data_IF_915240366198
#
_entry.id   IF_915240366198
#
_cell.length_a   1.000
_cell.length_b   1.000
_cell.length_c   1.000
_cell.angle_alpha   90.00
_cell.angle_beta   90.00
_cell.angle_gamma   90.00
#
_symmetry.space_group_name_H-M   'P 1'
#
loop_
_entity.id
_entity.type
_entity.pdbx_description
1 polymer ?
#
# COMPACT_ATOMS: atom_id res chain seq x y z
N UNK A 1 -47.40 19.61 25.77
CA UNK A 1 -48.15 19.01 24.66
C UNK A 1 -46.66 18.71 24.36
N UNK A 2 -46.25 17.28 24.77
CA UNK A 2 -44.61 16.46 24.37
C UNK A 2 -44.98 15.76 23.06
N UNK A 3 -44.29 16.64 22.01
CA UNK A 3 -44.20 15.42 20.57
C UNK A 3 -43.23 14.97 20.64
N UNK A 4 -42.98 13.88 20.18
CA UNK A 4 -41.72 12.75 20.17
C UNK A 4 -41.92 12.74 18.35
N UNK A 5 -40.60 13.26 17.88
CA UNK A 5 -40.37 12.85 16.26
C UNK A 5 -39.26 11.58 16.59
N UNK A 6 -40.24 10.75 15.95
CA UNK A 6 -39.54 9.44 15.25
C UNK A 6 -39.49 9.49 13.87
N UNK A 7 -37.60 10.00 13.65
CA UNK A 7 -37.32 9.60 12.49
C UNK A 7 -37.77 8.02 11.71
N UNK A 8 -38.30 7.88 10.74
CA UNK A 8 -38.25 6.20 10.14
C UNK A 8 -37.57 6.33 8.99
N UNK A 9 -36.62 5.49 8.59
CA UNK A 9 -36.05 5.82 7.32
C UNK A 9 -36.57 5.00 6.68
N UNK A 10 -36.75 5.63 5.79
CA UNK A 10 -37.32 4.29 4.43
C UNK A 10 -36.46 4.17 3.49
N UNK A 11 -35.38 2.80 3.30
CA UNK A 11 -35.03 2.73 1.89
C UNK A 11 -35.64 2.17 1.25
N UNK A 12 -35.81 2.50 -0.31
CA UNK A 12 -36.51 2.14 -1.08
C UNK A 12 -35.43 1.26 -1.95
N UNK A 13 -35.59 0.25 -2.34
CA UNK A 13 -34.96 -0.95 -3.22
C UNK A 13 -35.98 -1.34 -4.02
N UNK A 14 -35.45 -0.97 -5.50
CA UNK A 14 -36.41 -0.92 -5.97
C UNK A 14 -35.98 -2.21 -7.51
N UNK A 15 -35.74 -3.44 -7.92
CA UNK A 15 -35.20 -3.92 -8.63
C UNK A 15 -35.12 -5.22 -8.74
N UNK A 16 -36.14 -6.44 -8.75
CA UNK A 16 -36.07 -7.78 -8.50
C UNK A 16 -36.64 -8.12 -9.40
N UNK A 17 -35.70 -8.41 -10.66
CA UNK A 17 -37.09 -8.95 -11.53
C UNK A 17 -36.86 -10.49 -11.48
N UNK A 18 -38.14 -11.46 -11.84
CA UNK A 18 -38.35 -12.37 -11.33
C UNK A 18 -37.75 -13.30 -12.78
N UNK A 19 -37.35 -14.30 -12.30
CA UNK A 19 -36.44 -15.50 -13.66
C UNK A 19 -37.02 -16.75 -13.06
N UNK A 20 -37.68 -17.37 -13.95
CA UNK A 20 -37.88 -18.43 -14.38
C UNK A 20 -37.30 -19.18 -14.62
N UNK A 21 -36.18 -19.71 -14.63
CA UNK A 21 -35.03 -20.73 -15.01
C UNK A 21 -34.52 -21.44 -13.28
N UNK A 22 -34.24 -23.04 -13.15
CA UNK A 22 -33.97 -23.75 -12.36
C UNK A 22 -32.79 -23.21 -12.05
N UNK A 23 -32.02 -23.38 -10.91
CA UNK A 23 -31.05 -22.12 -9.94
C UNK A 23 -29.70 -22.89 -10.07
N UNK A 24 -29.01 -22.62 -10.72
CA UNK A 24 -27.15 -22.43 -10.82
C UNK A 24 -26.61 -21.71 -9.73
N UNK A 25 -25.78 -22.52 -9.12
CA UNK A 25 -25.12 -22.47 -7.56
C UNK A 25 -25.18 -20.82 -7.50
N UNK A 26 -25.79 -20.72 -6.42
CA UNK A 26 -25.47 -18.96 -6.00
C UNK A 26 -24.55 -19.02 -4.47
N UNK A 27 -23.77 -17.99 -4.77
CA UNK A 27 -22.85 -17.70 -4.03
C UNK A 27 -22.78 -16.61 -3.07
N UNK A 28 -24.33 -16.21 -2.94
CA UNK A 28 -24.35 -15.46 -1.57
C UNK A 28 -25.28 -15.76 -0.40
N UNK A 29 -24.31 -15.37 0.94
CA UNK A 29 -24.36 -16.58 1.94
C UNK A 29 -25.67 -16.33 2.84
N UNK A 30 -26.69 -17.09 2.31
CA UNK A 30 -28.03 -17.30 2.64
C UNK A 30 -27.48 -19.23 3.30
N UNK A 31 -27.71 -19.26 4.72
CA UNK A 31 -27.69 -20.46 5.20
C UNK A 31 -29.09 -21.62 4.87
N UNK A 32 -29.10 -21.45 3.76
CA UNK A 32 -30.02 -22.72 3.13
C UNK A 32 -29.24 -24.05 2.86
N UNK A 33 -29.49 -25.66 3.54
CA UNK A 33 -29.00 -26.52 2.70
C UNK A 33 -29.00 -26.57 1.82
N UNK A 34 -27.62 -26.43 0.97
CA UNK A 34 -27.28 -27.10 -0.63
C UNK A 34 -27.82 -28.29 -0.67
N UNK A 35 -29.15 -28.61 -1.80
CA UNK A 35 -29.52 -29.38 -1.91
C UNK A 35 -28.40 -30.53 -2.56
N UNK A 36 -28.68 -31.64 -2.40
CA UNK A 36 -27.54 -32.80 -2.38
C UNK A 36 -27.07 -33.32 -4.08
N UNK A 37 -26.72 -32.03 -4.93
CA UNK A 37 -26.84 -32.69 -6.12
C UNK A 37 -25.05 -32.25 -6.65
N UNK A 38 -24.53 -31.06 -5.73
CA UNK A 38 -23.18 -30.77 -5.84
C UNK A 38 -22.02 -31.44 -5.42
N UNK A 39 -22.77 -32.82 -5.15
CA UNK A 39 -21.32 -33.81 -4.62
C UNK A 39 -21.54 -35.32 -5.38
N UNK A 40 -21.05 -35.82 -6.39
CA UNK A 40 -21.06 -36.82 -7.02
C UNK A 40 -21.23 -37.61 -6.09
N UNK A 41 -21.94 -38.88 -5.22
CA UNK A 41 -22.13 -39.51 -4.57
C UNK A 41 -21.81 -40.91 -5.15
N UNK A 42 -20.61 -41.43 -4.70
CA UNK A 42 -20.35 -42.72 -5.10
C UNK A 42 -21.49 -43.77 -4.44
N UNK A 43 -22.17 -44.28 -4.77
CA UNK A 43 -23.48 -45.32 -4.45
C UNK A 43 -23.41 -46.17 -3.15
N UNK A 44 -22.07 -46.23 -2.65
CA UNK A 44 -21.69 -47.95 -1.71
C UNK A 44 -21.61 -47.51 -0.51
N UNK A 45 -21.28 -46.20 -0.22
CA UNK A 45 -21.44 -46.23 1.27
C UNK A 45 -21.81 -44.77 2.43
N UNK A 46 -23.42 -45.25 2.61
CA UNK A 46 -23.49 -44.37 3.62
C UNK A 46 -23.64 -44.35 5.15
N UNK A 47 -22.20 -43.88 5.35
CA UNK A 47 -21.92 -43.68 6.31
C UNK A 47 -23.11 -41.56 6.24
N UNK A 48 -23.78 -41.77 7.61
CA UNK A 48 -24.73 -40.52 8.27
C UNK A 48 -23.26 -39.64 8.64
N UNK A 49 -22.93 -38.44 7.87
CA UNK A 49 -21.92 -37.66 8.69
C UNK A 49 -23.46 -36.70 9.41
N UNK A 50 -22.56 -35.85 10.35
CA UNK A 50 -23.47 -35.08 11.06
C UNK A 50 -22.84 -33.57 10.20
N UNK A 51 -23.82 -32.82 10.01
CA UNK A 51 -23.60 -31.86 9.75
C UNK A 51 -21.98 -31.05 10.24
N UNK A 52 -21.65 -31.42 11.67
CA UNK A 52 -20.82 -30.79 12.63
C UNK A 52 -19.00 -31.37 11.64
N UNK A 53 -19.25 -32.73 10.46
CA UNK A 53 -18.15 -32.55 10.35
C UNK A 53 -17.38 -32.35 9.10
N UNK A 54 -18.37 -31.85 8.27
CA UNK A 54 -18.44 -30.78 7.36
C UNK A 54 -17.91 -29.05 7.24
N UNK A 55 -18.01 -28.52 8.63
CA UNK A 55 -17.40 -27.34 8.65
C UNK A 55 -16.63 -27.41 9.91
N UNK A 56 -15.21 -26.84 9.70
CA UNK A 56 -14.18 -26.94 9.84
C UNK A 56 -14.43 -26.02 11.56
N UNK A 57 -13.73 -26.02 12.86
CA UNK A 57 -14.04 -25.67 13.81
C UNK A 57 -12.82 -24.14 13.75
N UNK A 58 -13.13 -22.79 13.71
CA UNK A 58 -12.55 -21.93 14.35
C UNK A 58 -11.69 -21.99 15.73
N UNK A 59 -11.89 -22.83 16.59
CA UNK A 59 -11.47 -22.53 17.70
C UNK A 59 -10.36 -23.97 17.78
N UNK A 60 -10.17 -24.44 16.92
CA UNK A 60 -9.18 -25.86 17.21
C UNK A 60 -7.87 -25.70 16.57
N UNK A 61 -6.44 -25.47 16.57
CA UNK A 61 -5.66 -25.78 15.37
C UNK A 61 -5.80 -26.83 14.29
N UNK A 62 -4.83 -26.21 13.36
CA UNK A 62 -5.33 -26.69 12.06
C UNK A 62 -4.95 -27.73 11.82
N UNK A 63 -5.30 -28.51 12.68
CA UNK A 63 -4.38 -30.36 12.07
C UNK A 63 -6.13 -30.83 11.81
N UNK A 64 -5.77 -31.36 10.43
CA UNK A 64 -6.59 -31.88 9.64
C UNK A 64 -6.25 -33.00 10.17
N UNK A 65 -7.53 -34.02 10.63
CA UNK A 65 -7.21 -35.26 10.82
C UNK A 65 -7.59 -35.60 9.47
N UNK A 66 -6.09 -36.48 8.84
CA UNK A 66 -6.12 -37.54 7.76
C UNK A 66 -7.30 -38.72 8.24
N UNK A 67 -8.32 -38.82 8.27
CA UNK A 67 -9.22 -39.68 8.06
C UNK A 67 -8.44 -40.95 7.59
N UNK A 68 -8.28 -41.78 8.30
CA UNK A 68 -6.84 -43.42 7.94
C UNK A 68 -8.10 -44.31 6.77
N UNK A 69 -8.68 -43.64 6.01
CA UNK A 69 -9.56 -44.02 5.59
C UNK A 69 -9.99 -43.45 3.28
N UNK A 70 -8.85 -42.82 3.50
CA UNK A 70 -9.25 -42.08 2.27
C UNK A 70 -7.45 -41.42 1.78
N UNK A 71 -6.96 -42.54 0.83
CA UNK A 71 -5.71 -41.79 0.28
C UNK A 71 -5.11 -40.68 -0.08
N UNK A 72 -6.45 -39.85 -0.47
CA UNK A 72 -6.86 -38.90 -1.23
C UNK A 72 -6.84 -37.75 -0.58
N UNK A 73 -5.80 -37.15 0.19
CA UNK A 73 -6.09 -35.90 0.58
C UNK A 73 -6.80 -34.87 0.21
N UNK A 74 -7.39 -34.11 0.83
CA UNK A 74 -8.32 -32.61 0.62
C UNK A 74 -7.89 -31.75 -0.02
N UNK A 75 -6.88 -31.81 -0.57
CA UNK A 75 -6.41 -30.73 -1.66
C UNK A 75 -5.37 -31.36 -3.21
N UNK A 76 -6.35 -32.15 -3.92
CA UNK A 76 -6.21 -32.63 -5.29
C UNK A 76 -5.57 -31.91 -6.39
N UNK A 77 -5.81 -30.71 -6.27
CA UNK A 77 -5.22 -29.28 -7.27
C UNK A 77 -4.70 -27.84 -6.84
N UNK A 78 -3.56 -27.53 -7.09
CA UNK A 78 -2.73 -26.46 -6.87
C UNK A 78 -2.71 -25.78 -8.04
N UNK A 79 -2.50 -24.82 -8.31
CA UNK A 79 -2.31 -23.75 -9.32
C UNK A 79 -1.28 -22.54 -9.34
N UNK A 80 -0.48 -22.43 -10.08
CA UNK A 80 0.53 -21.25 -10.55
C UNK A 80 -0.50 -19.85 -10.69
N UNK A 81 -0.62 -18.75 -9.30
CA UNK A 81 -1.55 -17.93 -9.33
C UNK A 81 -0.01 -16.84 -9.58
N UNK A 82 -0.40 -16.11 -10.46
CA UNK A 82 0.60 -14.92 -10.47
C UNK A 82 0.13 -13.77 -9.87
N UNK A 83 1.30 -12.95 -9.25
CA UNK A 83 1.23 -12.16 -8.00
C UNK A 83 2.07 -11.26 -8.42
N UNK A 84 2.06 -9.65 -8.66
CA UNK A 84 2.80 -8.28 -8.60
C UNK A 84 3.50 -8.38 -8.15
N UNK A 85 4.49 -7.54 -8.41
CA UNK A 85 5.65 -7.06 -7.27
C UNK A 85 5.48 -5.76 -6.83
N UNK A 86 5.47 -4.69 -7.77
CA UNK A 86 5.55 -3.47 -7.93
C UNK A 86 4.08 -3.12 -8.62
N UNK A 87 2.85 -2.64 -7.87
CA UNK A 87 1.84 -2.64 -8.68
C UNK A 87 1.53 -0.89 -9.06
N UNK A 88 2.50 0.18 -8.29
CA UNK A 88 2.26 1.80 -8.52
C UNK A 88 4.02 1.97 -9.17
N UNK A 89 3.75 3.31 -10.16
CA UNK A 89 4.52 3.79 -10.95
C UNK A 89 3.89 5.22 -11.06
N UNK A 90 5.15 6.13 -11.26
CA UNK A 90 4.67 7.69 -11.50
C UNK A 90 3.75 7.92 -12.81
N UNK A 91 3.29 8.74 -13.25
CA UNK A 91 2.83 9.27 -14.45
C UNK A 91 3.55 9.96 -14.79
N UNK A 92 4.24 10.13 -16.22
CA UNK A 92 5.15 11.67 -16.54
C UNK A 92 4.72 11.98 -18.19
N UNK A 93 3.78 13.36 -17.48
CA UNK A 93 3.40 14.28 -19.02
C UNK A 93 4.52 15.32 -19.23
N UNK A 94 4.20 15.46 -20.47
CA UNK A 94 5.06 16.02 -21.68
C UNK A 94 6.54 15.31 -21.53
N UNK A 95 7.20 16.35 -22.55
CA UNK A 95 8.84 15.92 -23.34
C UNK A 95 9.63 15.49 -22.49
N UNK A 96 10.49 14.29 -21.84
CA UNK A 96 11.76 13.70 -21.37
C UNK A 96 12.07 14.54 -20.45
N UNK A 97 12.45 14.92 -19.52
CA UNK A 97 12.74 15.75 -18.27
C UNK A 97 12.01 16.73 -18.34
N UNK A 98 10.66 17.13 -18.20
CA UNK A 98 9.72 18.10 -18.38
C UNK A 98 8.71 18.04 -17.27
N UNK A 99 8.76 18.37 -15.88
CA UNK A 99 8.08 19.08 -15.25
C UNK A 99 6.42 19.37 -14.87
N UNK A 100 6.14 17.83 -15.35
CA UNK A 100 4.37 17.51 -15.08
C UNK A 100 4.41 15.78 -13.87
N UNK A 101 5.28 15.21 -13.25
CA UNK A 101 4.98 14.10 -12.82
C UNK A 101 4.14 13.40 -12.09
N UNK A 102 3.67 13.18 -11.66
CA UNK A 102 2.34 12.48 -10.91
C UNK A 102 2.61 11.62 -9.91
N UNK A 103 3.20 11.94 -9.02
CA UNK A 103 3.78 10.24 -8.02
C UNK A 103 2.59 9.22 -8.00
N UNK A 104 2.65 8.33 -8.34
CA UNK A 104 2.47 7.39 -7.95
C UNK A 104 0.79 6.87 -8.49
N UNK A 105 0.18 7.08 -10.26
CA UNK A 105 -0.85 7.80 -10.67
C UNK A 105 -0.78 6.91 -11.31
N UNK A 106 -0.17 5.85 -11.71
CA UNK A 106 -0.26 4.56 -12.23
C UNK A 106 -0.70 3.24 -11.60
N UNK A 107 -1.21 2.46 -11.90
CA UNK A 107 -1.79 1.58 -11.24
C UNK A 107 -2.47 0.04 -12.00
N UNK A 108 -1.47 -0.62 -11.42
CA UNK A 108 -1.19 -1.94 -11.95
C UNK A 108 -1.81 -3.20 -11.12
N UNK A 109 -2.54 -3.98 -11.47
CA UNK A 109 -3.19 -5.06 -10.59
C UNK A 109 -3.56 -5.81 -11.25
N UNK A 110 -3.81 -7.22 -10.66
CA UNK A 110 -4.64 -8.98 -11.40
C UNK A 110 -6.18 -8.48 -10.99
N UNK A 111 -6.72 -9.38 -11.43
CA UNK A 111 -8.13 -9.18 -11.76
C UNK A 111 -8.85 -10.46 -11.78
N UNK A 112 -9.46 -11.31 -10.61
CA UNK A 112 -10.32 -12.60 -11.25
C UNK A 112 -9.68 -13.57 -11.82
N UNK A 113 -8.55 -13.97 -10.83
CA UNK A 113 -7.61 -15.01 -11.01
C UNK A 113 -7.66 -15.87 -10.06
N UNK A 114 -8.94 -16.29 -9.21
CA UNK A 114 -9.29 -17.17 -8.22
C UNK A 114 -9.05 -18.62 -8.77
N UNK A 115 -9.20 -19.47 -9.25
CA UNK A 115 -8.78 -20.49 -9.92
C UNK A 115 -8.28 -20.61 -11.03
N UNK A 116 -7.67 -21.65 -11.21
CA UNK A 116 -6.72 -22.25 -12.47
C UNK A 116 -7.71 -22.21 -13.80
N UNK A 117 -8.72 -22.49 -13.68
CA UNK A 117 -9.30 -22.42 -14.87
C UNK A 117 -10.07 -20.84 -15.18
N UNK A 118 -9.30 -20.15 -13.92
CA UNK A 118 -10.17 -18.57 -14.88
C UNK A 118 -9.19 -18.01 -14.83
N UNK A 119 -7.24 -18.73 -15.11
CA UNK A 119 -6.30 -18.10 -16.35
C UNK A 119 -6.14 -18.38 -17.19
N UNK A 120 -7.13 -18.84 -18.05
CA UNK A 120 -7.82 -19.40 -18.87
C UNK A 120 -8.77 -18.52 -19.87
N UNK A 121 -9.85 -17.76 -18.96
CA UNK A 121 -10.52 -16.72 -18.87
C UNK A 121 -10.34 -15.34 -19.40
N UNK A 122 -11.22 -14.93 -20.14
CA UNK A 122 -11.09 -13.48 -20.09
C UNK A 122 -11.23 -12.83 -18.57
N UNK A 123 -11.96 -13.22 -17.57
CA UNK A 123 -12.48 -12.81 -16.38
C UNK A 123 -11.36 -12.88 -15.84
N UNK A 124 -9.92 -13.04 -15.96
CA UNK A 124 -8.93 -13.13 -15.37
C UNK A 124 -7.96 -12.16 -15.95
N UNK A 125 -7.65 -10.81 -15.53
CA UNK A 125 -7.05 -10.13 -16.66
C UNK A 125 -6.39 -8.89 -15.74
N UNK A 126 -5.38 -8.09 -16.40
CA UNK A 126 -4.30 -6.96 -15.92
C UNK A 126 -4.94 -6.42 -16.48
N UNK A 127 -5.49 -5.34 -14.87
CA UNK A 127 -5.84 -4.31 -14.90
C UNK A 127 -4.57 -2.85 -14.87
N UNK A 128 -4.70 -1.97 -15.78
CA UNK A 128 -4.04 -0.67 -15.90
C UNK A 128 -4.86 0.49 -15.42
N UNK A 129 -4.24 1.38 -14.98
CA UNK A 129 -4.86 2.34 -14.70
C UNK A 129 -5.09 4.01 -14.20
N UNK A 130 -5.40 5.08 -14.54
CA UNK A 130 -4.07 6.14 -13.98
C UNK A 130 -5.14 7.15 -13.56
N UNK A 131 -4.62 8.26 -12.63
CA UNK A 131 -5.17 9.62 -12.00
C UNK A 131 -4.51 10.79 -12.52
N UNK A 132 -4.65 11.33 -13.95
CA UNK A 132 -3.52 12.11 -13.99
C UNK A 132 -4.48 13.74 -13.60
N UNK A 133 -3.55 14.63 -13.85
CA UNK A 133 -4.01 16.05 -13.45
C UNK A 133 -4.51 16.06 -15.34
N UNK A 134 -6.34 16.85 -14.41
CA UNK A 134 -7.30 16.87 -15.95
C UNK A 134 -7.73 15.66 -16.20
N UNK A 135 -8.54 15.91 -17.71
CA UNK A 135 -9.28 14.67 -17.91
C UNK A 135 -8.83 14.04 -19.14
N UNK A 136 -8.72 12.87 -19.09
CA UNK A 136 -7.84 12.26 -20.20
C UNK A 136 -8.66 11.97 -21.20
N UNK A 137 -8.60 12.53 -22.48
CA UNK A 137 -8.87 12.35 -23.94
C UNK A 137 -8.71 10.65 -25.11
N UNK A 138 -7.82 10.23 -24.49
CA UNK A 138 -7.07 9.00 -24.81
C UNK A 138 -6.74 8.43 -24.77
N UNK A 139 -6.16 6.57 -24.14
CA UNK A 139 -5.74 5.61 -23.79
C UNK A 139 -5.42 4.38 -24.73
N UNK A 140 -3.94 4.44 -24.91
CA UNK A 140 -3.15 3.51 -25.65
C UNK A 140 -2.57 2.56 -25.07
N UNK A 141 -2.24 1.03 -25.34
CA UNK A 141 -1.58 -0.12 -24.51
C UNK A 141 -0.78 -0.61 -25.80
N UNK A 142 0.09 -1.34 -25.53
CA UNK A 142 1.39 -1.99 -25.91
C UNK A 142 1.59 -3.35 -25.02
N UNK A 143 1.47 -4.81 -24.99
CA UNK A 143 2.43 -4.93 -24.01
C UNK A 143 3.10 -6.16 -25.02
N UNK A 144 4.21 -6.63 -24.14
CA UNK A 144 5.09 -7.43 -24.65
C UNK A 144 6.18 -8.32 -23.55
N UNK A 145 6.35 -9.81 -24.03
CA UNK A 145 6.79 -10.56 -23.35
C UNK A 145 8.55 -10.36 -23.62
N UNK A 146 9.13 -9.46 -24.33
CA UNK A 146 10.36 -9.77 -24.69
C UNK A 146 10.78 -7.89 -24.21
N UNK A 147 12.07 -7.73 -24.19
CA UNK A 147 12.10 -6.50 -23.85
C UNK A 147 12.08 -5.40 -25.22
N UNK A 148 11.81 -4.62 -24.88
CA UNK A 148 11.93 -3.59 -26.46
C UNK A 148 13.62 -3.43 -26.75
N UNK A 149 13.60 -3.48 -27.96
CA UNK A 149 14.96 -3.29 -28.34
C UNK A 149 15.11 -1.89 -29.64
N UNK A 150 15.67 -1.44 -30.26
CA UNK A 150 16.04 -0.67 -31.37
C UNK A 150 15.43 -1.35 -32.79
N UNK A 151 15.46 -2.67 -32.80
CA UNK A 151 14.58 -3.85 -33.74
C UNK A 151 13.47 -4.08 -33.35
N UNK A 152 12.89 -4.32 -32.42
CA UNK A 152 11.85 -4.79 -31.66
C UNK A 152 10.83 -3.86 -30.83
N UNK A 153 10.28 -3.74 -31.49
CA UNK A 153 9.46 -2.05 -30.62
C UNK A 153 8.39 -1.78 -31.31
N UNK A 154 7.01 -1.63 -29.98
CA UNK A 154 5.99 -0.84 -30.91
C UNK A 154 5.98 0.20 -31.87
N UNK A 155 4.73 0.10 -32.71
CA UNK A 155 4.87 0.76 -34.05
C UNK A 155 4.42 2.41 -33.30
N UNK A 156 5.16 3.28 -34.00
CA UNK A 156 5.27 4.73 -34.16
C UNK A 156 3.74 5.19 -33.86
N UNK A 157 2.86 4.56 -33.63
CA UNK A 157 1.13 5.29 -33.77
C UNK A 157 1.08 4.67 -32.49
N UNK A 158 0.39 4.88 -31.37
CA UNK A 158 0.13 4.74 -30.06
C UNK A 158 -1.40 4.31 -30.63
N UNK A 159 -2.05 4.97 -31.38
CA UNK A 159 -3.40 4.40 -32.23
C UNK A 159 -3.66 3.04 -33.03
N UNK A 160 -2.25 2.43 -33.26
CA UNK A 160 -2.28 1.22 -33.73
C UNK A 160 -1.59 0.19 -32.88
N UNK A 161 -1.36 0.43 -31.50
CA UNK A 161 -0.77 -0.68 -30.72
C UNK A 161 -1.35 -2.02 -30.24
N UNK A 162 -1.38 -3.00 -30.39
CA UNK A 162 -1.90 -4.08 -30.27
C UNK A 162 -3.17 -4.35 -29.02
N UNK A 163 -2.78 -3.58 -28.07
CA UNK A 163 -3.93 -3.82 -26.91
C UNK A 163 -4.44 -2.59 -26.58
N UNK A 164 -4.92 -1.36 -27.52
CA UNK A 164 -5.56 -0.35 -27.35
C UNK A 164 -6.78 -0.94 -27.61
N UNK A 165 -7.35 -1.83 -27.75
CA UNK A 165 -8.46 -2.46 -28.03
C UNK A 165 -9.77 -2.87 -26.34
N UNK A 166 -8.62 -2.98 -25.90
CA UNK A 166 -8.77 -2.98 -24.47
C UNK A 166 -8.93 -2.25 -23.03
N UNK A 167 -8.67 -0.74 -23.88
CA UNK A 167 -8.91 0.26 -23.06
C UNK A 167 -10.37 1.00 -23.11
N UNK A 168 -10.34 1.62 -22.27
CA UNK A 168 -11.69 2.49 -22.33
C UNK A 168 -10.76 3.84 -22.27
N UNK A 169 -11.12 4.82 -23.30
CA UNK A 169 -10.30 5.70 -24.34
C UNK A 169 -9.77 7.10 -23.14
N UNK A 170 -10.85 7.51 -22.74
CA UNK A 170 -11.40 8.36 -21.88
C UNK A 170 -11.32 8.14 -20.24
N UNK A 171 -10.95 7.37 -20.05
CA UNK A 171 -10.73 6.78 -18.19
C UNK A 171 -9.43 6.77 -18.08
N UNK A 172 -8.76 6.55 -18.84
CA UNK A 172 -7.01 5.50 -18.74
C UNK A 172 -7.31 4.35 -17.93
N UNK A 173 -8.37 3.31 -18.18
CA UNK A 173 -8.38 2.13 -17.37
C UNK A 173 -8.21 1.02 -18.82
N UNK A 174 -7.07 0.07 -18.53
CA UNK A 174 -6.83 -1.00 -19.35
C UNK A 174 -7.19 -1.91 -18.77
N UNK A 175 -8.27 -3.21 -19.54
CA UNK A 175 -8.27 -4.78 -19.07
C UNK A 175 -7.91 -5.49 -19.85
N UNK A 176 -6.67 -6.05 -20.25
CA UNK A 176 -6.11 -7.31 -20.90
C UNK A 176 -6.41 -8.63 -20.52
N UNK A 177 -7.57 -9.51 -20.33
CA UNK A 177 -7.46 -11.04 -20.53
C UNK A 177 -5.84 -11.60 -20.14
N UNK A 178 -5.59 -12.23 -19.08
CA UNK A 178 -4.21 -12.68 -18.89
C UNK A 178 -3.93 -13.73 -20.25
N UNK A 179 -4.81 -14.49 -20.67
CA UNK A 179 -4.94 -15.79 -21.56
C UNK A 179 -5.03 -14.83 -23.72
N UNK A 180 -4.82 -13.50 -23.60
CA UNK A 180 -4.97 -12.69 -24.38
C UNK A 180 -2.98 -12.69 -24.44
N UNK A 181 -2.28 -11.75 -23.79
CA UNK A 181 -1.04 -11.76 -23.31
C UNK A 181 -0.37 -12.96 -24.34
N UNK A 182 0.26 -12.74 -25.53
CA UNK A 182 1.25 -14.39 -25.77
C UNK A 182 2.12 -14.79 -24.59
N UNK A 183 1.56 -16.45 -24.74
CA UNK A 183 2.27 -17.25 -23.54
C UNK A 183 0.91 -17.39 -22.66
N UNK A 184 0.05 -16.57 -22.35
CA UNK A 184 -0.76 -16.88 -21.20
C UNK A 184 -0.46 -15.96 -20.01
N UNK A 185 -1.02 -16.31 -18.73
CA UNK A 185 -0.84 -16.48 -17.45
C UNK A 185 0.42 -16.90 -16.91
N UNK A 186 0.91 -18.43 -18.02
CA UNK A 186 2.03 -19.45 -16.93
C UNK A 186 3.29 -18.88 -17.88
N UNK A 187 2.90 -17.22 -18.76
CA UNK A 187 4.17 -16.83 -19.55
C UNK A 187 4.60 -15.43 -18.64
N UNK A 188 3.89 -15.24 -17.36
CA UNK A 188 3.97 -13.96 -16.64
C UNK A 188 5.31 -14.57 -15.63
N UNK A 189 4.76 -16.24 -14.97
CA UNK A 189 5.78 -16.89 -13.87
C UNK A 189 7.36 -16.70 -14.39
N UNK A 190 8.34 -16.22 -13.35
CA UNK A 190 9.45 -15.53 -13.19
C UNK A 190 9.94 -15.32 -14.65
N UNK A 191 8.91 -14.12 -15.10
CA UNK A 191 9.43 -13.20 -16.21
C UNK A 191 8.97 -11.78 -16.02
N UNK A 192 9.23 -10.93 -16.63
CA UNK A 192 9.31 -9.20 -16.79
C UNK A 192 8.35 -9.27 -17.94
N UNK A 193 7.16 -8.66 -17.83
CA UNK A 193 6.24 -7.98 -18.73
C UNK A 193 6.22 -6.75 -19.45
N UNK A 194 6.66 -5.94 -20.31
CA UNK A 194 7.20 -5.02 -20.75
C UNK A 194 5.91 -3.80 -21.50
N UNK A 195 5.58 -3.18 -20.73
CA UNK A 195 3.94 -2.17 -20.88
C UNK A 195 4.49 -0.78 -21.53
N UNK A 196 3.98 -0.71 -22.74
CA UNK A 196 3.78 1.00 -22.58
C UNK A 196 2.68 1.27 -22.52
N UNK A 197 2.19 2.22 -21.66
CA UNK A 197 1.08 2.68 -21.02
C UNK A 197 0.94 4.27 -21.78
N UNK A 198 0.12 4.57 -22.67
CA UNK A 198 0.15 6.02 -22.96
C UNK A 198 -1.35 6.66 -22.73
N UNK A 199 -1.50 7.76 -22.33
CA UNK A 199 -2.69 8.40 -22.37
C UNK A 199 -2.65 10.17 -22.71
N UNK A 200 -3.56 10.58 -23.48
CA UNK A 200 -3.28 12.17 -23.70
C UNK A 200 -4.80 12.72 -22.46
N UNK A 201 -3.94 13.75 -21.81
CA UNK A 201 -5.10 14.60 -21.09
C UNK A 201 -5.45 16.27 -21.22
N UNK A 202 -6.31 16.67 -20.95
CA UNK A 202 -6.49 18.01 -21.19
C UNK A 202 -7.29 18.50 -20.51
N UNK A 203 -6.19 19.66 -19.71
CA UNK A 203 -6.10 20.48 -18.72
C UNK A 203 -6.53 21.99 -19.39
N UNK A 204 -8.02 22.44 -18.91
CA UNK A 204 -8.34 23.81 -19.37
C UNK A 204 -8.15 23.56 -20.87
N UNK A 205 -6.71 24.20 -21.48
CA UNK A 205 -6.58 24.49 -23.03
C UNK A 205 -5.61 23.47 -23.48
N UNK A 206 -4.91 22.77 -22.38
CA UNK A 206 -3.46 22.52 -22.66
C UNK A 206 -3.71 20.99 -22.65
N UNK A 207 -3.28 20.07 -24.39
CA UNK A 207 -3.35 18.74 -24.60
C UNK A 207 -1.62 18.21 -24.03
N UNK A 208 -2.06 17.29 -23.00
CA UNK A 208 -0.70 16.94 -22.72
C UNK A 208 -0.63 15.14 -22.87
N UNK A 209 0.39 15.05 -23.23
CA UNK A 209 0.40 13.37 -23.70
C UNK A 209 1.21 13.21 -22.75
N UNK A 210 0.93 11.85 -21.53
CA UNK A 210 2.07 11.12 -20.62
C UNK A 210 2.27 9.82 -21.10
N UNK A 211 2.73 9.31 -20.11
CA UNK A 211 3.68 7.52 -20.24
C UNK A 211 3.80 7.48 -18.75
N UNK A 212 3.69 6.01 -18.30
CA UNK A 212 4.11 5.49 -17.29
C UNK A 212 5.93 6.08 -16.93
N UNK A 213 6.07 5.89 -16.37
CA UNK A 213 7.62 6.77 -16.02
C UNK A 213 8.53 5.39 -15.74
N UNK A 214 9.31 5.19 -16.71
CA UNK A 214 9.75 3.68 -16.61
C UNK A 214 11.12 3.76 -17.83
N UNK A 215 11.87 3.24 -18.58
CA UNK A 215 12.47 3.18 -19.60
C UNK A 215 11.88 3.60 -21.14
N UNK A 216 12.85 4.48 -21.38
CA UNK A 216 12.45 5.07 -22.96
C UNK A 216 12.32 3.77 -23.92
N UNK A 217 11.43 3.97 -24.74
CA UNK A 217 11.70 2.66 -25.30
C UNK A 217 12.27 3.02 -26.81
N UNK A 218 13.48 2.55 -26.86
CA UNK A 218 14.71 2.32 -27.84
C UNK A 218 13.99 2.58 -29.26
N UNK A 219 14.62 3.18 -30.28
CA UNK A 219 14.48 3.48 -31.79
C UNK A 219 13.37 4.28 -32.65
N UNK A 220 13.15 5.35 -31.12
CA UNK A 220 12.01 6.02 -31.72
C UNK A 220 12.15 7.16 -32.44
N UNK A 221 12.10 7.46 -33.95
CA UNK A 221 12.14 8.70 -34.80
C UNK A 221 11.51 9.80 -34.07
N UNK A 222 12.32 11.17 -33.79
CA UNK A 222 11.82 12.41 -33.92
C UNK A 222 11.83 12.69 -32.47
N UNK A 223 12.33 12.44 -31.85
CA UNK A 223 12.85 13.14 -30.18
C UNK A 223 11.82 12.66 -29.84
N UNK A 224 10.68 11.33 -29.83
CA UNK A 224 9.36 10.80 -29.62
C UNK A 224 10.75 10.22 -27.73
N UNK A 225 9.66 10.69 -26.65
CA UNK A 225 10.06 9.91 -24.69
C UNK A 225 9.21 9.01 -24.60
N UNK A 226 8.23 7.79 -25.16
CA UNK A 226 7.29 7.20 -24.47
C UNK A 226 8.51 6.34 -23.97
N UNK A 227 7.48 5.96 -22.90
CA UNK A 227 8.87 5.06 -21.34
C UNK A 227 7.72 3.70 -21.69
N UNK A 228 8.22 2.71 -21.17
CA UNK A 228 7.95 1.30 -20.73
C UNK A 228 7.80 1.16 -19.45
N UNK A 229 7.09 0.48 -18.77
CA UNK A 229 7.06 -0.35 -17.23
C UNK A 229 7.55 -1.89 -17.67
N UNK A 230 8.62 -2.06 -16.34
CA UNK A 230 9.08 -3.42 -16.19
C UNK A 230 8.09 -4.03 -15.60
N UNK A 231 7.23 -4.65 -15.73
CA UNK A 231 6.42 -5.42 -14.74
C UNK A 231 7.19 -6.98 -14.15
N UNK A 232 7.34 -7.06 -13.07
CA UNK A 232 7.89 -8.67 -12.59
C UNK A 232 6.75 -9.17 -11.79
N UNK A 233 6.51 -10.66 -11.97
CA UNK A 233 5.53 -11.45 -11.21
C UNK A 233 6.25 -12.88 -10.78
N UNK A 234 5.41 -12.86 -9.51
CA UNK A 234 5.90 -14.19 -8.66
C UNK A 234 5.36 -14.99 -8.97
N UNK A 235 4.67 -16.06 -9.00
CA UNK A 235 3.50 -17.53 -8.84
C UNK A 235 3.74 -18.22 -8.26
N UNK A 236 3.28 -17.83 -6.37
CA UNK A 236 3.07 -18.81 -5.60
C UNK A 236 2.17 -19.77 -5.94
N UNK A 237 1.96 -21.25 -5.94
CA UNK A 237 1.54 -21.97 -5.74
C UNK A 237 -0.18 -21.92 -4.65
N UNK A 238 -1.22 -21.34 -5.77
CA UNK A 238 -2.49 -21.76 -4.72
C UNK A 238 -3.18 -22.66 -5.28
N UNK A 239 -3.95 -23.39 -4.51
CA UNK A 239 -5.24 -23.70 -3.94
C UNK A 239 -6.32 -23.55 -4.91
N UNK A 240 -7.06 -24.68 -5.97
CA UNK A 240 -8.01 -24.48 -6.64
C UNK A 240 -9.13 -24.98 -5.31
N UNK A 241 -9.91 -24.46 -4.53
CA UNK A 241 -11.14 -24.92 -4.45
C UNK A 241 -11.09 -26.35 -3.06
N UNK A 242 -12.34 -26.01 -2.53
CA UNK A 242 -12.28 -26.95 -1.26
C UNK A 242 -11.83 -28.33 -0.91
N UNK A 243 -11.24 -28.10 0.31
CA UNK A 243 -10.81 -28.61 1.51
C UNK A 243 -9.81 -28.25 1.96
N UNK A 244 -9.47 -27.45 3.29
CA UNK A 244 -8.65 -27.20 3.94
C UNK A 244 -7.04 -26.82 3.36
N UNK A 245 -6.97 -26.34 2.32
CA UNK A 245 -5.41 -25.90 2.43
C UNK A 245 -4.93 -25.57 4.02
N UNK A 246 -3.62 -26.43 4.02
CA UNK A 246 -2.60 -24.71 4.93
C UNK A 246 -3.24 -23.99 4.38
N UNK A 247 -3.37 -22.57 4.92
CA UNK A 247 -3.42 -21.70 4.98
C UNK A 247 -1.90 -21.74 4.48
N UNK A 248 -1.47 -21.47 3.24
CA UNK A 248 -0.03 -20.22 3.09
C UNK A 248 0.00 -19.80 4.78
N UNK A 249 1.20 -20.56 5.58
CA UNK A 249 0.75 -19.57 6.86
C UNK A 249 1.36 -18.50 6.38
N UNK A 250 0.74 -17.65 6.68
CA UNK A 250 1.18 -16.18 6.68
C UNK A 250 2.55 -16.45 7.20
N UNK A 251 3.50 -15.92 6.65
CA UNK A 251 4.91 -15.94 6.95
C UNK A 251 4.93 -15.50 8.32
N UNK A 252 5.17 -16.85 9.50
CA UNK A 252 4.69 -16.60 10.84
C UNK A 252 5.52 -15.23 10.81
N UNK A 253 5.08 -13.76 11.03
CA UNK A 253 5.64 -12.76 11.75
C UNK A 253 6.05 -12.61 13.38
N UNK A 254 7.20 -11.69 13.51
CA UNK A 254 7.07 -11.37 14.94
C UNK A 254 7.46 -9.90 14.81
N UNK A 255 7.22 -9.13 15.73
CA UNK A 255 7.43 -8.23 15.83
C UNK A 255 8.75 -7.57 16.74
N UNK A 256 9.73 -6.84 16.05
CA UNK A 256 11.06 -6.55 16.67
C UNK A 256 10.94 -5.25 17.32
N UNK A 257 11.44 -4.69 18.57
CA UNK A 257 11.91 -3.34 18.92
C UNK A 257 13.13 -3.23 17.89
N UNK A 258 12.96 -1.96 17.06
CA UNK A 258 14.03 -1.34 16.02
C UNK A 258 14.62 -0.10 16.92
N UNK A 259 13.83 0.70 17.46
CA UNK A 259 14.20 1.51 18.15
C UNK A 259 13.98 2.99 17.92
N UNK A 260 14.12 4.18 18.36
CA UNK A 260 13.97 5.41 18.61
C UNK A 260 13.93 5.91 17.37
N UNK A 261 12.51 6.17 16.98
CA UNK A 261 12.35 7.37 15.60
C UNK A 261 12.81 8.69 16.32
N UNK A 262 13.02 9.68 15.55
CA UNK A 262 12.91 10.86 15.85
C UNK A 262 12.37 11.92 14.21
N UNK A 263 11.31 12.91 14.69
CA UNK A 263 11.60 13.83 13.51
C UNK A 263 12.39 14.87 13.07
N UNK A 264 12.18 14.58 11.51
CA UNK A 264 13.28 15.26 10.88
C UNK A 264 12.68 15.45 9.72
N UNK A 265 13.40 16.93 9.18
CA UNK A 265 12.90 17.24 7.72
C UNK A 265 14.18 17.83 6.76
N UNK A 266 14.67 17.63 5.93
CA UNK A 266 15.19 18.66 4.95
C UNK A 266 14.98 19.60 4.96
N UNK A 267 15.69 20.91 4.28
CA UNK A 267 15.71 21.96 4.31
C UNK A 267 15.59 22.56 3.36
N UNK A 268 14.27 23.05 2.89
CA UNK A 268 14.47 24.26 2.06
C UNK A 268 13.61 25.03 2.60
N UNK A 269 13.79 26.70 2.63
CA UNK A 269 13.31 27.86 2.47
C UNK A 269 11.91 27.60 2.37
N UNK A 270 10.69 27.73 2.91
CA UNK A 270 10.70 28.90 4.47
C UNK A 270 10.49 27.98 5.54
N UNK A 271 10.42 26.30 5.23
CA UNK A 271 10.45 25.89 6.30
C UNK A 271 11.64 25.38 7.50
N UNK A 272 10.94 25.53 9.02
CA UNK A 272 12.21 25.73 9.68
C UNK A 272 12.64 24.29 9.86
N UNK A 273 14.40 24.75 9.42
CA UNK A 273 15.43 23.63 9.93
C UNK A 273 15.58 22.98 10.85
N UNK A 274 15.97 21.44 10.92
CA UNK A 274 16.07 20.94 12.47
C UNK A 274 16.76 21.56 12.91
N UNK A 275 16.56 22.14 14.04
CA UNK A 275 18.28 22.03 15.45
C UNK A 275 18.60 21.08 15.66
N UNK A 276 19.82 20.83 15.50
CA UNK A 276 20.08 19.73 16.47
C UNK A 276 20.35 19.84 18.08
N UNK A 277 20.09 18.48 18.38
CA UNK A 277 20.28 18.67 20.18
C UNK A 277 21.22 19.06 20.77
N UNK A 278 22.41 18.41 19.87
CA UNK A 278 23.69 18.51 20.40
C UNK A 278 24.26 19.85 20.20
N UNK A 279 23.77 21.13 19.15
CA UNK A 279 24.43 21.92 18.40
C UNK A 279 24.92 21.76 17.41
N UNK A 280 25.03 23.10 16.61
CA UNK A 280 25.64 22.96 15.31
C UNK A 280 26.78 23.58 14.75
N UNK A 281 27.81 23.23 14.08
CA UNK A 281 27.36 21.91 13.26
C UNK A 281 28.51 20.63 14.00
N UNK A 282 27.47 20.02 14.47
CA UNK A 282 28.78 18.92 15.00
C UNK A 282 29.43 19.33 16.13
N UNK A 283 28.83 20.20 17.17
CA UNK A 283 29.73 20.81 18.27
C UNK A 283 28.83 22.02 18.68
N UNK A 284 29.23 22.66 19.89
CA UNK A 284 28.98 21.65 21.05
C UNK A 284 27.64 21.22 21.42
N UNK A 285 27.53 20.55 22.43
CA UNK A 285 26.42 20.16 23.34
C UNK A 285 25.92 21.64 23.82
N UNK A 286 24.74 21.76 23.78
CA UNK A 286 23.49 22.89 24.93
C UNK A 286 24.07 23.00 26.09
N UNK A 287 24.91 23.56 26.01
CA UNK A 287 25.52 23.72 27.50
C UNK A 287 25.58 23.12 28.48
N UNK A 288 26.68 22.13 28.83
CA UNK A 288 27.30 21.33 29.52
C UNK A 288 26.89 20.78 30.75
N UNK A 289 25.54 20.57 31.19
CA UNK A 289 24.12 20.71 32.03
C UNK A 289 23.11 19.96 31.76
N UNK A 290 22.74 20.27 30.58
CA UNK A 290 20.61 20.04 30.31
C UNK A 290 20.61 18.76 29.06
N UNK A 291 21.09 18.43 28.03
CA UNK A 291 20.56 17.63 27.21
C UNK A 291 21.85 17.49 26.15
N UNK A 292 22.43 16.11 26.54
CA UNK A 292 23.52 15.12 25.95
C UNK A 292 22.69 14.08 25.21
N UNK A 293 21.73 14.30 24.49
CA UNK A 293 21.03 13.47 23.25
C UNK A 293 20.94 13.37 22.04
N UNK A 294 21.26 12.01 21.19
CA UNK A 294 20.85 12.39 20.04
C UNK A 294 18.76 13.04 19.45
N UNK A 295 18.85 13.54 18.10
CA UNK A 295 17.68 13.98 17.71
C UNK A 295 18.05 15.57 17.50
N UNK A 296 16.24 16.43 17.37
CA UNK A 296 16.18 17.55 16.91
C UNK A 296 15.05 18.20 17.38
N UNK A 297 14.96 19.24 17.30
CA UNK A 297 13.86 20.30 17.59
C UNK A 297 13.77 21.68 16.45
N UNK A 298 12.42 21.41 16.08
CA UNK A 298 12.40 22.63 15.28
C UNK A 298 11.45 23.94 16.04
N UNK A 299 11.77 25.27 15.82
CA UNK A 299 11.17 26.64 15.44
C UNK A 299 10.37 27.08 15.09
N UNK A 300 9.29 26.38 14.75
CA UNK A 300 8.31 26.80 13.38
C UNK A 300 8.04 28.25 14.34
N UNK A 301 7.23 29.25 13.66
CA UNK A 301 6.89 30.77 13.82
C UNK A 301 5.35 29.91 13.58
N UNK A 302 4.47 31.00 14.35
CA UNK A 302 3.17 30.70 14.67
C UNK A 302 2.58 30.56 13.37
N UNK A 303 3.09 31.06 12.20
CA UNK A 303 2.39 31.27 10.56
C UNK A 303 2.59 29.78 10.24
N UNK A 304 4.16 29.54 9.90
CA UNK A 304 4.62 28.40 9.41
C UNK A 304 3.64 26.95 10.21
N UNK A 305 3.53 27.01 11.35
CA UNK A 305 2.66 26.01 12.39
C UNK A 305 1.18 25.89 11.65
N UNK A 306 0.74 26.88 11.75
CA UNK A 306 -1.06 27.39 11.22
C UNK A 306 -0.73 27.03 9.91
N UNK A 307 0.24 26.95 8.78
CA UNK A 307 -0.01 26.34 7.49
C UNK A 307 0.59 25.15 7.54
N UNK A 308 1.03 24.24 8.52
CA UNK A 308 1.25 22.83 8.83
C UNK A 308 2.71 22.78 8.40
N UNK A 309 3.72 21.87 8.80
CA UNK A 309 4.42 21.17 9.42
C UNK A 309 4.67 20.02 8.95
N UNK A 310 5.68 19.17 8.28
CA UNK A 310 5.84 17.80 8.17
C UNK A 310 7.67 17.28 7.65
N UNK A 311 7.47 16.31 8.54
CA UNK A 311 8.92 15.43 7.82
C UNK A 311 9.22 13.94 7.80
N UNK A 312 9.99 13.24 8.20
CA UNK A 312 10.26 11.93 7.79
C UNK A 312 10.20 11.88 9.73
N UNK A 313 10.42 10.53 9.96
CA UNK A 313 10.70 9.70 11.25
C UNK A 313 11.68 8.55 10.55
N UNK A 314 12.68 9.31 11.62
CA UNK A 314 14.34 8.46 10.82
C UNK A 314 14.49 8.07 12.54
N UNK A 315 14.72 6.00 12.56
CA UNK A 315 15.27 5.42 13.39
C UNK A 315 16.57 5.47 13.45
N UNK A 316 17.44 5.43 14.69
CA UNK A 316 19.20 4.77 14.75
C UNK A 316 19.83 6.02 14.00
N UNK A 317 19.30 7.16 13.80
CA UNK A 317 20.00 8.12 13.34
C UNK A 317 21.71 8.56 14.44
N UNK A 318 22.39 7.65 14.66
CA UNK A 318 23.41 8.02 16.13
C UNK A 318 24.40 9.19 15.30
N UNK A 319 24.42 9.98 16.44
CA UNK A 319 25.31 10.72 16.17
C UNK A 319 24.64 12.15 15.35
N UNK A 320 23.28 12.06 15.58
CA UNK A 320 22.41 12.55 14.52
C UNK A 320 22.96 12.67 12.97
N UNK A 321 23.10 12.11 12.80
CA UNK A 321 23.76 11.40 10.92
C UNK A 321 22.09 10.37 10.24
N UNK A 322 21.73 11.76 9.48
CA UNK A 322 20.20 10.84 9.18
C UNK A 322 20.92 10.00 8.09
N UNK A 323 21.88 10.34 7.48
CA UNK A 323 22.33 9.02 6.51
C UNK A 323 22.39 7.52 7.06
N UNK A 324 22.34 7.61 8.13
CA UNK A 324 22.82 6.38 9.38
C UNK A 324 21.16 5.61 9.80
N UNK A 325 20.61 5.95 9.57
CA UNK A 325 19.20 6.48 10.03
C UNK A 325 18.40 5.58 9.26
N UNK A 326 17.59 4.65 9.54
CA UNK A 326 16.23 3.68 8.79
C UNK A 326 15.06 5.00 8.69
N UNK A 327 14.79 5.57 7.91
CA UNK A 327 13.24 6.16 7.48
C UNK A 327 12.10 5.06 7.43
N UNK A 328 11.46 5.42 8.17
CA UNK A 328 10.23 4.40 9.03
C UNK A 328 9.14 5.27 8.64
N UNK A 329 9.11 6.38 8.29
CA UNK A 329 7.23 6.81 8.02
C UNK A 329 7.56 8.71 7.99
N UNK A 330 6.55 9.09 8.39
CA UNK A 330 6.24 10.88 8.03
C UNK A 330 5.64 11.05 9.51
N UNK A 331 6.01 12.24 9.68
CA UNK A 331 4.88 12.91 10.94
C UNK A 331 4.46 14.46 10.21
N UNK A 332 3.79 15.05 10.52
CA UNK A 332 2.92 16.55 10.28
C UNK A 332 2.87 17.45 11.50
N UNK A 333 2.37 18.39 11.07
CA UNK A 333 1.73 19.25 12.81
C UNK A 333 1.14 20.55 12.32
N UNK A 334 0.42 20.67 12.56
CA UNK A 334 -0.58 21.95 12.69
C UNK A 334 -1.08 22.54 13.85
N UNK A 335 -1.40 23.95 13.55
CA UNK A 335 -1.88 24.92 15.05
C UNK A 335 -3.01 25.18 14.42
N UNK A 336 -4.07 24.92 15.27
CA UNK A 336 -5.79 24.88 14.53
C UNK A 336 -5.91 25.95 16.05
N UNK A 337 -5.75 27.35 16.52
CA UNK A 337 -6.42 28.06 17.10
C UNK A 337 -5.36 28.28 18.74
N UNK A 338 -5.14 27.39 19.61
CA UNK A 338 -4.04 27.10 20.86
C UNK A 338 -4.34 25.86 20.66
N UNK A 339 -5.07 24.49 19.13
CA UNK A 339 -4.64 23.13 19.87
C UNK A 339 -3.53 23.05 18.45
N UNK A 340 -2.27 21.87 18.86
CA UNK A 340 -1.45 21.49 18.12
C UNK A 340 -1.88 20.15 17.48
N UNK A 341 -2.36 19.98 16.36
CA UNK A 341 -2.57 18.60 16.12
C UNK A 341 -1.41 18.25 15.49
N UNK A 342 -1.00 16.99 15.84
CA UNK A 342 0.26 15.98 15.18
C UNK A 342 -0.10 14.80 14.99
N UNK A 343 0.33 14.35 14.22
CA UNK A 343 0.80 12.97 13.58
C UNK A 343 1.35 12.08 13.04
N UNK A 344 1.41 10.70 12.89
CA UNK A 344 3.06 10.00 12.94
C UNK A 344 2.25 9.18 12.18
N UNK A 345 2.87 8.76 10.52
CA UNK A 345 2.62 7.58 9.76
C UNK A 345 3.20 6.50 9.53
N UNK A 346 3.58 5.96 9.70
CA UNK A 346 4.21 4.62 9.46
C UNK A 346 4.57 4.12 7.94
N UNK A 347 5.21 3.40 7.61
CA UNK A 347 5.31 2.37 6.88
C UNK A 347 5.25 1.39 6.78
N UNK A 348 3.81 0.87 5.75
CA UNK A 348 3.34 -0.24 6.06
C UNK A 348 3.39 -0.95 4.76
N UNK A 349 4.25 -1.66 4.10
CA UNK A 349 4.34 -2.18 3.01
C UNK A 349 5.77 -2.86 2.62
N UNK A 350 6.02 -4.00 1.23
CA UNK A 350 6.79 -4.73 1.09
C UNK A 350 8.19 -4.01 0.74
N UNK A 351 7.82 -2.72 0.70
CA UNK A 351 9.26 -1.72 0.00
C UNK A 351 10.03 -0.95 0.76
N UNK A 352 9.28 -0.51 1.56
CA UNK A 352 9.66 0.02 2.61
C UNK A 352 10.01 -0.73 4.55
N UNK A 353 8.85 -1.86 4.31
CA UNK A 353 8.93 -2.58 5.11
C UNK A 353 7.80 -2.28 6.23
N UNK A 354 7.01 -2.72 7.28
CA UNK A 354 6.35 -3.14 8.17
C UNK A 354 6.79 -2.46 9.59
N UNK A 355 6.21 -1.38 9.72
CA UNK A 355 6.12 -0.49 11.02
C UNK A 355 5.19 -0.24 12.06
N UNK A 356 5.08 -0.43 13.59
CA UNK A 356 4.60 0.14 14.00
C UNK A 356 5.01 0.99 15.24
N UNK A 357 4.19 1.50 15.96
CA UNK A 357 4.23 2.44 17.30
C UNK A 357 4.38 1.98 18.47
N UNK A 358 5.37 2.06 19.25
CA UNK A 358 5.08 1.38 20.64
C UNK A 358 4.67 2.54 21.68
N UNK A 359 5.64 3.51 21.23
CA UNK A 359 5.37 4.64 22.02
C UNK A 359 5.06 6.20 21.24
N UNK A 360 4.38 7.14 21.78
CA UNK A 360 4.83 8.42 21.06
C UNK A 360 4.80 9.33 21.73
N UNK A 361 6.12 10.29 21.68
CA UNK A 361 6.28 11.02 22.49
C UNK A 361 6.22 12.89 21.85
N UNK A 362 5.72 13.75 22.13
CA UNK A 362 5.75 14.91 21.57
C UNK A 362 5.76 16.49 22.28
N UNK A 363 7.24 16.79 22.52
CA UNK A 363 7.69 18.21 23.02
C UNK A 363 6.61 18.97 22.32
N UNK A 364 5.89 20.18 23.21
CA UNK A 364 5.24 21.18 22.33
C UNK A 364 5.39 22.36 23.61
N UNK A 365 5.94 23.25 23.31
CA UNK A 365 6.09 25.04 24.38
C UNK A 365 6.59 25.87 23.89
N UNK A 366 6.73 27.01 24.33
CA UNK A 366 7.19 28.40 23.51
C UNK A 366 8.07 28.89 24.69
N UNK A 367 8.89 27.68 25.79
CA UNK A 367 10.18 27.84 26.25
C UNK A 367 10.87 26.51 25.46
N UNK A 368 12.19 27.49 25.24
CA UNK A 368 13.12 26.08 25.04
C UNK A 368 13.21 24.88 25.60
N UNK A 369 13.57 23.48 25.15
CA UNK A 369 13.41 22.31 26.04
C UNK A 369 14.57 22.59 27.14
N UNK A 370 14.31 22.17 28.02
CA UNK A 370 15.28 22.11 29.13
C UNK A 370 15.80 20.92 29.78
N UNK A 371 14.70 20.09 29.38
CA UNK A 371 15.15 18.41 29.60
C UNK A 371 14.49 17.74 28.28
N UNK A 372 15.43 16.81 27.74
CA UNK A 372 15.24 15.91 26.49
C UNK A 372 14.80 14.03 26.91
N UNK A 373 14.70 14.30 28.11
CA UNK A 373 13.84 13.00 28.07
C UNK A 373 12.91 12.76 27.86
N UNK A 374 12.32 11.69 26.74
CA UNK A 374 11.03 11.74 25.84
C UNK A 374 9.73 11.56 27.28
N UNK A 375 9.99 10.75 28.00
CA UNK A 375 8.92 10.33 29.15
C UNK A 375 8.75 11.67 29.66
N UNK A 376 9.46 13.44 29.72
CA UNK A 376 9.16 14.67 30.26
C UNK A 376 8.48 15.49 29.09
N UNK A 377 8.09 15.16 27.80
CA UNK A 377 7.45 15.42 26.89
C UNK A 377 6.19 16.66 27.62
N UNK A 378 5.78 17.56 26.89
CA UNK A 378 4.25 18.08 26.54
C UNK A 378 2.88 16.81 26.44
N UNK A 379 3.43 15.90 25.78
CA UNK A 379 2.75 14.67 25.48
C UNK A 379 3.48 12.87 25.69
N UNK A 380 2.67 12.19 26.34
CA UNK A 380 3.42 10.71 26.36
C UNK A 380 2.32 10.28 26.01
N UNK A 381 2.39 8.73 25.08
CA UNK A 381 1.13 7.80 25.03
C UNK A 381 2.23 6.35 25.07
N UNK A 382 2.22 5.67 26.09
CA UNK A 382 3.34 4.54 26.30
C UNK A 382 1.69 3.46 26.30
N UNK A 383 0.76 3.74 25.53
CA UNK A 383 -0.40 2.71 25.53
C UNK A 383 -0.50 2.47 24.28
N UNK A 384 0.22 2.35 23.45
CA UNK A 384 0.42 1.59 21.69
C UNK A 384 0.43 0.45 22.13
N UNK A 385 0.20 -0.70 21.02
CA UNK A 385 0.29 -2.04 20.71
C UNK A 385 1.39 -2.21 20.85
N UNK A 386 2.12 -1.49 20.17
CA UNK A 386 3.56 -1.67 18.82
C UNK A 386 3.29 -2.93 18.02
N UNK A 387 2.11 -3.52 17.43
CA UNK A 387 1.90 -4.41 16.74
C UNK A 387 0.80 -3.97 15.70
N UNK A 388 0.21 -3.38 15.75
CA UNK A 388 -0.82 -2.59 14.30
C UNK A 388 -1.29 -1.18 14.49
N UNK A 389 -0.29 -0.47 15.06
CA UNK A 389 -0.26 1.31 15.20
C UNK A 389 0.38 1.87 14.47
N UNK A 390 0.10 1.63 12.72
CA UNK A 390 0.91 2.26 11.84
C UNK A 390 0.36 3.66 11.64
N UNK A 391 -0.36 4.02 12.44
CA UNK A 391 -1.09 5.56 12.58
C UNK A 391 -1.38 6.16 13.64
N UNK A 392 -0.89 7.44 14.22
CA UNK A 392 -1.53 7.91 15.08
C UNK A 392 -1.49 9.58 15.49
N UNK A 393 -2.74 10.21 15.27
CA UNK A 393 -3.33 11.57 15.60
C UNK A 393 -3.49 11.60 17.03
N UNK A 394 -3.06 12.60 17.43
CA UNK A 394 -3.43 13.37 18.82
C UNK A 394 -3.70 15.15 18.57
N UNK A 395 -4.53 16.03 19.64
CA UNK A 395 -4.10 17.49 19.37
C UNK A 395 -3.41 17.90 21.14
N UNK A 396 -2.80 18.86 21.39
CA UNK A 396 -1.78 19.23 22.28
C UNK A 396 -2.28 20.75 22.63
N UNK A 397 -2.71 21.03 24.03
CA UNK A 397 -2.96 22.42 23.68
C UNK A 397 -1.55 22.98 24.21
N UNK A 398 -1.34 24.28 23.25
CA UNK A 398 -0.36 25.04 23.28
C UNK A 398 -0.80 26.31 23.32
N UNK A 399 0.33 27.28 24.05
CA UNK A 399 0.06 28.89 24.33
C UNK A 399 -0.23 29.16 23.03
N UNK A 400 -1.36 29.98 22.61
CA UNK A 400 -1.53 30.53 21.42
C UNK A 400 -0.55 31.45 20.88
N UNK A 401 -0.10 32.34 21.85
CA UNK A 401 0.16 33.81 21.80
C UNK A 401 1.72 33.85 21.27
N UNK A 402 2.22 32.46 21.28
CA UNK A 402 3.92 32.05 21.08
C UNK A 402 4.94 33.06 20.30
N UNK A 403 5.45 33.60 19.81
CA UNK A 403 6.14 34.11 19.09
C UNK A 403 6.86 32.68 18.07
N UNK A 404 7.19 32.16 18.90
CA UNK A 404 7.98 30.87 18.51
C UNK A 404 7.74 29.96 19.14
N UNK A 405 7.38 28.43 18.41
CA UNK A 405 7.27 27.25 18.97
C UNK A 405 8.33 26.42 19.14
N UNK A 406 8.64 25.64 20.18
CA UNK A 406 9.76 24.60 20.33
C UNK A 406 8.79 23.22 20.48
N UNK A 407 9.28 22.39 18.70
CA UNK A 407 8.81 21.37 19.10
C UNK A 407 9.91 20.11 18.54
N UNK A 408 9.38 18.60 19.47
CA UNK A 408 10.31 17.61 19.33
C UNK A 408 9.18 16.75 19.11
N UNK A 409 9.39 15.86 17.78
CA UNK A 409 9.06 14.94 17.83
C UNK A 409 9.96 13.52 17.64
N UNK A 410 9.08 12.29 18.70
CA UNK A 410 9.57 11.46 19.05
C UNK A 410 8.68 10.32 18.88
N UNK A 411 8.87 8.53 18.53
CA UNK A 411 8.67 7.40 18.63
C UNK A 411 9.07 6.25 19.05
N UNK A 412 9.10 5.62 19.40
CA UNK A 412 9.82 4.15 19.77
C UNK A 412 8.45 3.41 18.41
N UNK A 413 9.46 2.82 17.69
CA UNK A 413 9.46 1.60 17.05
C UNK A 413 9.62 0.43 16.77
N UNK A 414 8.53 -0.11 16.55
CA UNK A 414 9.00 -1.50 16.25
C UNK A 414 8.48 -2.16 14.46
N UNK A 415 9.54 -3.36 14.19
CA UNK A 415 9.34 -3.65 13.06
C UNK A 415 8.76 -5.07 13.29
N UNK A 416 7.31 -5.18 12.05
CA UNK A 416 7.39 -6.77 11.81
C UNK A 416 8.25 -7.54 10.78
N UNK A 417 9.02 -8.71 10.99
CA UNK A 417 9.96 -9.38 10.16
C UNK A 417 9.65 -10.76 10.41
N UNK A 418 9.81 -11.29 9.64
CA UNK A 418 9.69 -12.98 9.52
C UNK A 418 9.83 -13.53 10.66
N UNK A 419 9.65 -14.63 11.25
CA UNK A 419 9.77 -14.72 12.47
C UNK A 419 11.12 -15.63 12.88
N UNK A 420 11.61 -16.48 11.53
CA UNK A 420 12.85 -17.09 11.03
C UNK A 420 13.80 -15.97 11.32
N UNK A 421 14.00 -15.12 11.27
CA UNK A 421 14.61 -14.10 11.40
C UNK A 421 15.36 -13.58 12.47
N UNK A 422 16.14 -13.26 12.70
CA UNK A 422 16.71 -12.63 14.26
C UNK A 422 16.19 -10.79 14.48
N UNK A 423 15.88 -10.77 15.28
CA UNK A 423 15.75 -9.49 15.79
C UNK A 423 17.11 -8.68 15.49
N UNK A 424 17.17 -7.37 14.79
CA UNK A 424 18.29 -6.50 14.42
C UNK A 424 18.49 -5.84 15.92
N UNK A 425 20.02 -5.44 16.26
CA UNK A 425 20.22 -4.79 17.12
C UNK A 425 19.65 -3.54 17.31
N UNK A 426 18.98 -3.43 18.89
CA UNK A 426 18.02 -2.29 18.73
C UNK A 426 19.32 -0.85 18.37
N UNK A 427 19.00 -0.04 17.23
CA UNK A 427 19.87 1.25 16.89
C UNK A 427 19.38 2.05 18.40
N UNK A 428 20.71 2.66 18.39
CA UNK A 428 20.46 3.61 20.47
C UNK A 428 20.20 4.70 19.36
#
# INVERSE_FOLDING_TARGET
MKYSTVLSLTATFTGYVLADTPPTCSTTGDNTPITSTCCPRAPSKRLRRSAREIFARADSSPTCPTPDFYPDSCCTRQFAKPHLEIATFNLQCGANEATDTVDDAVKVDIVGCDTEADLTKDTCYLMISSTPVGSITDTHLEISTTQWTSTDHPTIDPASWSFTSYCVKETGVCQVPLNKIPGGATALCDKSLYVAYHISTLDDTTEKTCTGDGTLIPGQPGNRWWEYLTLTFTCPQTCNGWCCCPSTQTPSTKVCPLGTAMGYKYGVNPNPMPINLNGNPVGPALSDNSCKRWGWYFTPSKASLQAGISGNLIVGAGGNDVNKGKDVGTWSAILVGSQLNFEYHLYDDDSKGHFDLAEVHVYAACVKPSKCSPGQYTFVDETLTGNSDTSFMHSITVDGTCSTYYLIFHAKVNQQIPSTETCPAVVP
#
